data_IF_897406189560
#
_entry.id   IF_897406189560
#
_cell.length_a   1.000
_cell.length_b   1.000
_cell.length_c   1.000
_cell.angle_alpha   90.00
_cell.angle_beta   90.00
_cell.angle_gamma   90.00
#
_symmetry.space_group_name_H-M   'P 1'
#
loop_
_entity.id
_entity.type
_entity.pdbx_description
1 polymer ?
#
# COMPACT_ATOMS: atom_id res chain seq x y z
N UNK A 1 17.47 11.62 -19.96
CA UNK A 1 16.20 12.13 -18.77
C UNK A 1 15.00 10.92 -18.63
N UNK A 2 15.13 10.92 -17.18
CA UNK A 2 13.89 10.03 -17.16
C UNK A 2 12.50 11.14 -16.88
N UNK A 3 11.14 10.88 -17.39
CA UNK A 3 9.89 11.38 -17.27
C UNK A 3 8.69 10.49 -17.40
N UNK A 4 7.89 10.83 -16.78
CA UNK A 4 6.52 10.43 -16.49
C UNK A 4 6.06 10.49 -17.80
N UNK A 5 5.29 9.21 -18.43
CA UNK A 5 4.97 8.99 -19.60
C UNK A 5 3.13 8.59 -19.13
N UNK A 6 2.65 9.77 -18.22
CA UNK A 6 1.40 9.65 -17.64
C UNK A 6 0.72 10.94 -18.35
N UNK A 7 -0.81 11.05 -18.74
CA UNK A 7 -1.25 12.09 -19.61
C UNK A 7 -0.87 13.16 -18.81
N UNK A 8 -1.00 14.31 -19.45
CA UNK A 8 -0.83 15.84 -18.83
C UNK A 8 -1.46 16.04 -18.13
N UNK A 9 -1.79 16.60 -17.21
CA UNK A 9 -1.30 18.28 -16.81
C UNK A 9 -1.55 18.74 -15.48
N UNK A 10 -0.97 17.78 -14.34
CA UNK A 10 -0.72 18.43 -12.93
C UNK A 10 -0.30 17.43 -11.88
N UNK A 11 1.15 17.00 -12.43
CA UNK A 11 1.78 15.84 -11.62
C UNK A 11 3.75 16.78 -11.19
N UNK A 12 4.21 17.90 -12.12
CA UNK A 12 5.29 18.36 -11.08
C UNK A 12 5.82 19.16 -10.17
N UNK A 13 4.39 18.78 -9.20
CA UNK A 13 5.18 19.70 -7.77
C UNK A 13 4.93 18.19 -6.46
N UNK A 14 4.75 16.80 -6.89
CA UNK A 14 5.00 15.98 -6.15
C UNK A 14 5.93 14.67 -6.54
N UNK A 15 6.82 15.18 -7.74
CA UNK A 15 7.79 14.32 -8.65
C UNK A 15 9.32 14.86 -8.63
N UNK A 16 10.22 14.89 -8.17
CA UNK A 16 11.52 15.15 -7.95
C UNK A 16 12.49 13.70 -8.63
N UNK A 17 13.48 14.36 -9.42
CA UNK A 17 14.29 13.64 -10.30
C UNK A 17 15.72 14.36 -9.53
N UNK A 18 16.63 13.20 -8.83
CA UNK A 18 18.04 13.41 -8.58
C UNK A 18 18.91 13.67 -9.80
N UNK A 19 19.91 14.04 -9.13
CA UNK A 19 21.21 14.18 -10.31
C UNK A 19 21.46 12.53 -10.57
N UNK A 20 21.15 11.39 -10.35
CA UNK A 20 21.75 10.65 -10.14
C UNK A 20 20.12 9.47 -11.58
N UNK A 21 19.51 10.46 -11.75
CA UNK A 21 18.22 10.14 -12.61
C UNK A 21 17.28 9.12 -11.72
N UNK A 22 17.25 9.41 -10.73
CA UNK A 22 16.40 8.83 -9.59
C UNK A 22 14.77 9.14 -9.68
N UNK A 23 13.75 8.78 -9.82
CA UNK A 23 12.74 9.86 -9.45
C UNK A 23 12.11 9.11 -7.96
N UNK A 24 11.70 10.28 -7.35
CA UNK A 24 11.31 10.62 -5.79
C UNK A 24 9.38 11.32 -5.91
N UNK A 25 8.82 9.93 -5.65
CA UNK A 25 7.48 10.48 -5.55
C UNK A 25 7.01 11.15 -4.21
N UNK A 26 6.82 11.79 -4.05
CA UNK A 26 6.18 12.44 -2.40
C UNK A 26 5.12 12.57 -2.56
N UNK A 27 4.09 11.62 -1.19
CA UNK A 27 2.79 11.59 -0.86
C UNK A 27 2.10 11.37 -1.88
N UNK A 28 2.65 9.54 -2.39
CA UNK A 28 1.40 9.60 -3.79
C UNK A 28 0.40 8.90 -3.74
N UNK A 29 -0.66 9.27 -4.49
CA UNK A 29 -1.91 9.34 -4.73
C UNK A 29 -1.99 7.91 -5.84
N UNK A 30 -3.40 7.65 -6.04
CA UNK A 30 -3.77 7.02 -7.40
C UNK A 30 -3.69 8.12 -8.35
N UNK A 31 -3.12 8.97 -8.23
CA UNK A 31 -3.05 9.89 -9.65
C UNK A 31 -1.63 9.91 -10.08
N UNK A 32 -0.68 9.14 -9.74
CA UNK A 32 0.64 9.06 -9.70
C UNK A 32 1.26 7.73 -9.98
N UNK A 33 0.24 6.85 -10.04
CA UNK A 33 0.31 5.44 -10.79
C UNK A 33 0.25 5.40 -11.93
N UNK A 34 1.16 4.84 -12.81
CA UNK A 34 1.51 4.31 -14.43
C UNK A 34 2.80 4.00 -14.41
N UNK A 35 2.87 4.28 -15.70
CA UNK A 35 3.95 3.76 -16.64
C UNK A 35 5.20 5.02 -16.39
N UNK A 36 6.12 4.85 -16.21
CA UNK A 36 6.93 6.02 -15.75
C UNK A 36 8.03 5.16 -17.30
N UNK A 37 8.75 6.09 -17.51
CA UNK A 37 10.21 6.07 -18.85
C UNK A 37 11.39 6.57 -18.59
N UNK A 38 12.05 5.78 -18.53
CA UNK A 38 13.19 6.56 -19.29
C UNK A 38 14.34 6.60 -20.53
N UNK A 39 14.40 7.74 -20.89
CA UNK A 39 15.16 7.95 -22.10
C UNK A 39 16.42 8.44 -22.06
N UNK A 40 17.37 7.94 -22.22
CA UNK A 40 18.70 8.18 -22.53
C UNK A 40 19.38 8.64 -23.89
N UNK A 41 19.71 9.67 -24.08
CA UNK A 41 20.74 9.79 -25.23
C UNK A 41 21.95 10.26 -25.48
N UNK A 42 22.69 9.80 -25.99
CA UNK A 42 24.32 10.39 -26.61
C UNK A 42 24.33 10.57 -28.26
N UNK A 43 25.12 10.88 -28.78
CA UNK A 43 25.69 10.97 -30.32
C UNK A 43 26.22 9.81 -31.22
N UNK A 44 25.99 8.65 -30.41
CA UNK A 44 25.78 7.34 -31.08
C UNK A 44 23.78 6.91 -31.05
N UNK A 45 23.65 7.41 -29.91
CA UNK A 45 22.29 6.76 -30.18
C UNK A 45 21.73 7.06 -29.37
N UNK A 46 20.56 6.62 -29.08
CA UNK A 46 19.12 6.90 -27.47
C UNK A 46 18.91 5.17 -27.22
N UNK A 47 18.23 5.23 -26.45
CA UNK A 47 17.56 3.80 -25.26
C UNK A 47 16.39 4.65 -24.30
N UNK A 48 15.86 3.60 -24.30
CA UNK A 48 14.27 3.83 -23.44
C UNK A 48 14.11 2.69 -22.53
N UNK A 49 13.70 2.62 -21.68
CA UNK A 49 13.62 1.96 -20.70
C UNK A 49 12.27 2.26 -19.48
N UNK A 50 11.28 1.24 -19.36
CA UNK A 50 9.64 1.86 -18.67
C UNK A 50 9.47 0.69 -17.62
N UNK A 51 9.05 1.27 -16.64
CA UNK A 51 8.33 0.48 -15.40
C UNK A 51 7.24 0.99 -15.04
N UNK A 52 6.52 -0.25 -14.38
CA UNK A 52 5.07 0.18 -13.34
C UNK A 52 5.33 0.70 -12.63
N UNK A 53 4.48 1.94 -12.17
CA UNK A 53 4.41 2.07 -10.89
C UNK A 53 2.74 2.31 -10.63
N UNK A 54 2.33 1.07 -9.30
CA UNK A 54 1.49 0.70 -9.02
C UNK A 54 1.08 1.46 -7.33
N UNK A 55 -0.14 2.32 -7.42
CA UNK A 55 -0.69 2.70 -6.49
C UNK A 55 -0.80 1.68 -5.26
N UNK A 56 -0.91 1.47 -4.08
CA UNK A 56 -1.47 0.89 -3.21
C UNK A 56 -2.00 1.43 -1.62
N UNK A 57 -3.34 1.73 -1.39
CA UNK A 57 -3.32 1.80 -0.12
C UNK A 57 -3.09 1.59 1.04
N UNK A 58 -2.92 2.08 2.19
CA UNK A 58 -2.52 1.61 3.55
C UNK A 58 -3.85 0.74 3.68
N UNK A 59 -3.26 -0.58 4.37
CA UNK A 59 -4.41 -1.27 4.97
C UNK A 59 -5.42 -1.05 6.26
N UNK A 60 -6.39 -0.68 6.17
CA UNK A 60 -7.35 -0.18 7.39
C UNK A 60 -7.36 -1.79 8.71
N UNK A 61 -7.37 -1.88 9.79
CA UNK A 61 -7.89 -2.85 9.92
C UNK A 61 -9.12 -2.76 10.72
N UNK A 62 -9.67 -3.76 10.18
CA UNK A 62 -11.31 -3.30 10.71
C UNK A 62 -11.86 -3.92 11.99
N UNK A 63 -11.77 -3.12 13.09
CA UNK A 63 -11.85 -3.57 14.30
C UNK A 63 -13.43 -3.13 14.84
N UNK A 64 -13.98 -3.73 16.26
CA UNK A 64 -15.06 -4.10 16.43
C UNK A 64 -14.93 -4.01 17.91
N UNK A 65 -14.93 -2.97 18.94
CA UNK A 65 -14.78 -2.86 20.24
C UNK A 65 -16.30 -4.09 21.31
N UNK A 66 -15.87 -4.75 21.47
CA UNK A 66 -17.04 -6.16 21.78
C UNK A 66 -16.45 -6.44 22.35
N UNK A 67 -17.29 -6.49 23.97
CA UNK A 67 -16.67 -7.62 24.86
C UNK A 67 -17.17 -8.62 24.91
N UNK A 68 -16.82 -9.61 24.89
CA UNK A 68 -17.15 -11.46 25.11
C UNK A 68 -16.93 -12.88 26.31
N UNK A 69 -17.69 -12.80 26.99
CA UNK A 69 -17.88 -13.70 27.80
C UNK A 69 -18.34 -15.06 27.36
N UNK A 70 -17.26 -16.20 27.61
CA UNK A 70 -18.56 -17.35 26.93
C UNK A 70 -17.38 -18.31 27.44
N UNK A 71 -17.86 -18.62 29.19
CA UNK A 71 -17.05 -20.13 29.62
C UNK A 71 -17.49 -21.38 29.18
N UNK A 72 -19.07 -21.56 28.50
CA UNK A 72 -18.98 -22.90 27.51
C UNK A 72 -18.70 -23.44 26.68
N UNK A 73 -17.98 -22.64 26.03
CA UNK A 73 -17.47 -22.83 24.71
C UNK A 73 -16.17 -23.26 24.68
N UNK A 74 -16.02 -24.34 24.33
CA UNK A 74 -14.60 -24.90 23.74
C UNK A 74 -13.60 -24.22 22.57
N UNK A 75 -14.28 -23.31 21.58
CA UNK A 75 -13.90 -22.83 20.29
C UNK A 75 -14.71 -21.27 20.34
N UNK A 76 -13.92 -20.57 20.27
CA UNK A 76 -14.51 -18.92 20.19
C UNK A 76 -13.52 -18.55 19.03
N UNK A 77 -14.36 -17.53 17.79
CA UNK A 77 -14.32 -16.96 16.89
C UNK A 77 -14.52 -15.78 16.84
N UNK A 78 -13.43 -14.39 17.37
CA UNK A 78 -13.76 -13.11 17.45
C UNK A 78 -12.87 -12.11 16.38
N UNK A 79 -13.66 -10.88 16.33
CA UNK A 79 -12.65 -9.88 15.51
C UNK A 79 -11.69 -9.18 16.71
N UNK A 80 -10.72 -8.40 16.33
CA UNK A 80 -9.80 -7.85 16.95
C UNK A 80 -10.61 -6.26 17.25
N UNK A 81 -10.15 -5.59 18.74
CA UNK A 81 -10.69 -4.72 18.76
C UNK A 81 -11.32 -4.65 20.77
N UNK A 82 -11.56 -5.87 20.96
CA UNK A 82 -12.37 -5.77 22.48
C UNK A 82 -11.74 -6.56 23.57
N UNK A 83 -12.13 -6.97 24.79
CA UNK A 83 -11.62 -8.05 25.62
C UNK A 83 -12.93 -9.22 25.28
N UNK A 84 -11.73 -10.23 25.09
CA UNK A 84 -12.30 -11.74 25.35
C UNK A 84 -11.96 -12.64 26.73
N UNK A 85 -13.24 -13.15 27.22
CA UNK A 85 -12.95 -13.72 28.97
C UNK A 85 -13.37 -15.26 28.00
N UNK A 86 -12.68 -16.38 27.92
CA UNK A 86 -12.73 -17.46 27.67
C UNK A 86 -12.26 -19.00 28.57
N UNK A 87 -12.83 -20.12 28.28
CA UNK A 87 -12.97 -21.17 29.36
C UNK A 87 -11.19 -21.55 29.35
N UNK A 88 -11.12 -22.17 30.42
CA UNK A 88 -9.83 -22.95 30.49
C UNK A 88 -9.62 -23.73 29.20
N UNK A 89 -8.21 -23.83 28.23
CA UNK A 89 -8.40 -24.49 27.33
C UNK A 89 -8.96 -24.56 26.12
N UNK A 90 -10.01 -23.46 25.92
CA UNK A 90 -10.62 -23.31 25.12
C UNK A 90 -9.26 -22.50 23.62
N UNK A 91 -10.23 -23.19 22.61
CA UNK A 91 -9.35 -22.47 21.33
C UNK A 91 -9.94 -21.16 21.13
N UNK A 92 -9.02 -20.31 20.73
CA UNK A 92 -9.46 -18.81 20.89
C UNK A 92 -9.27 -18.73 18.72
N UNK A 93 -9.77 -17.97 18.21
CA UNK A 93 -9.46 -17.38 16.98
C UNK A 93 -9.32 -15.88 16.75
N UNK A 94 -8.80 -15.46 16.64
CA UNK A 94 -9.01 -13.81 16.54
C UNK A 94 -8.52 -13.52 14.83
N UNK A 95 -9.58 -13.29 14.64
CA UNK A 95 -10.03 -12.67 13.21
C UNK A 95 -9.51 -11.27 12.69
N UNK A 96 -8.64 -10.52 12.10
CA UNK A 96 -7.69 -9.66 11.76
C UNK A 96 -8.49 -8.87 10.22
N UNK A 97 -9.48 -8.78 10.08
CA UNK A 97 -10.19 -8.37 8.44
C UNK A 97 -9.73 -6.80 8.16
N UNK A 98 -8.76 -6.53 7.08
CA UNK A 98 -8.51 -5.54 6.64
C UNK A 98 -9.13 -5.26 5.52
N UNK A 99 -9.50 -3.87 4.97
CA UNK A 99 -10.35 -3.05 4.02
C UNK A 99 -8.52 -2.16 3.13
#
# INVERSE_FOLDING_TARGET
MCYLNAPPLLLFYRIILDGTGRIQIKNPTRKEQGIYECSVANHLGSDVESSSVLYAEAPVILSVERNITKPEHNHLSIVVGGIVEAALQANVTIRCPVK
#
